data_IF_785818120928
#
_entry.id   IF_785818120928
#
_cell.length_a   1.000
_cell.length_b   1.000
_cell.length_c   1.000
_cell.angle_alpha   90.00
_cell.angle_beta   90.00
_cell.angle_gamma   90.00
#
_symmetry.space_group_name_H-M   'P 1'
#
loop_
_entity.id
_entity.type
_entity.pdbx_description
1 polymer ?
#
# COMPACT_ATOMS: atom_id res chain seq x y z
N UNK A 1 13.09 20.39 -9.69
CA UNK A 1 12.35 19.67 -9.65
C UNK A 1 10.88 20.26 -9.67
N UNK A 2 10.23 19.71 -10.73
CA UNK A 2 8.75 20.49 -11.06
C UNK A 2 7.49 20.28 -9.82
N UNK A 3 6.88 21.36 -9.72
CA UNK A 3 5.84 20.51 -8.65
C UNK A 3 5.07 19.61 -8.60
N UNK A 4 4.96 19.05 -10.04
CA UNK A 4 4.44 17.79 -10.74
C UNK A 4 5.31 16.40 -9.79
N UNK A 5 6.14 16.47 -10.17
CA UNK A 5 8.02 15.63 -9.81
C UNK A 5 7.54 15.49 -8.45
N UNK A 6 7.55 16.55 -7.70
CA UNK A 6 7.33 16.29 -6.21
C UNK A 6 5.72 15.41 -5.61
N UNK A 7 5.22 15.99 -6.07
CA UNK A 7 3.90 14.93 -6.28
C UNK A 7 3.75 13.54 -6.34
N UNK A 8 3.95 13.27 -7.51
CA UNK A 8 4.55 11.91 -8.37
C UNK A 8 5.79 11.05 -7.14
N UNK A 9 6.92 12.09 -6.63
CA UNK A 9 7.90 10.94 -5.15
C UNK A 9 7.14 10.90 -4.27
N UNK A 10 6.61 11.85 -3.58
CA UNK A 10 5.95 11.98 -2.98
C UNK A 10 4.78 10.31 -2.39
N UNK A 11 4.15 10.34 -4.17
CA UNK A 11 3.01 9.23 -3.50
C UNK A 11 3.68 8.34 -3.93
N UNK A 12 4.70 8.05 -4.56
CA UNK A 12 5.98 6.41 -4.68
C UNK A 12 6.54 6.36 -3.46
N UNK A 13 6.86 7.00 -3.34
CA UNK A 13 7.62 6.76 -1.69
C UNK A 13 6.37 6.19 -0.67
N UNK A 14 5.25 7.18 -0.44
CA UNK A 14 4.30 7.02 0.79
C UNK A 14 4.00 5.53 -0.13
N UNK A 15 3.28 4.88 -0.95
CA UNK A 15 3.12 3.78 -1.42
C UNK A 15 4.48 2.67 -1.12
N UNK A 16 5.76 2.60 -1.45
CA UNK A 16 6.69 1.68 -0.87
C UNK A 16 6.94 1.88 0.71
N UNK A 17 6.73 2.75 1.45
CA UNK A 17 6.76 2.75 3.24
C UNK A 17 4.94 1.82 3.27
N UNK A 18 4.12 1.99 2.47
CA UNK A 18 3.07 1.15 2.91
C UNK A 18 3.37 0.11 2.53
N UNK A 19 4.05 -0.48 1.56
CA UNK A 19 4.36 -1.98 1.03
C UNK A 19 4.75 -2.76 1.94
N UNK A 20 5.66 -1.74 2.77
CA UNK A 20 6.79 -2.35 3.83
C UNK A 20 5.77 -3.08 4.83
N UNK A 21 5.02 -1.70 5.64
CA UNK A 21 3.97 -2.03 6.32
C UNK A 21 3.12 -3.24 6.24
N UNK A 22 2.48 -3.03 4.99
CA UNK A 22 1.95 -4.60 4.75
C UNK A 22 2.68 -5.97 4.63
N UNK A 23 4.06 -6.07 4.29
CA UNK A 23 4.69 -6.97 4.00
C UNK A 23 5.45 -7.12 5.77
N UNK A 24 5.53 -6.26 7.22
CA UNK A 24 5.15 -6.40 8.38
C UNK A 24 4.20 -7.16 8.74
N UNK A 25 2.73 -6.26 8.41
CA UNK A 25 1.75 -7.19 8.73
C UNK A 25 1.61 -8.73 8.79
N UNK A 26 1.59 -8.90 7.53
CA UNK A 26 1.46 -10.53 6.70
C UNK A 26 2.77 -11.37 7.60
N UNK A 27 3.83 -10.58 7.83
CA UNK A 27 4.90 -11.53 8.57
C UNK A 27 4.85 -11.55 9.95
N UNK A 28 4.20 -10.87 10.80
CA UNK A 28 3.84 -10.72 11.55
C UNK A 28 2.31 -11.24 11.90
N UNK A 29 1.54 -11.55 11.03
CA UNK A 29 0.43 -12.49 11.46
C UNK A 29 0.41 -14.02 11.46
N UNK A 30 1.39 -14.19 11.31
CA UNK A 30 2.24 -16.19 11.12
C UNK A 30 3.01 -16.12 12.62
N UNK A 31 2.57 -14.76 13.18
CA UNK A 31 3.14 -15.01 15.14
C UNK A 31 1.67 -15.57 15.71
N UNK A 32 1.12 -15.98 16.15
CA UNK A 32 -0.28 -15.98 16.83
C UNK A 32 -0.09 -15.63 18.27
N UNK A 33 0.80 -15.31 18.58
CA UNK A 33 1.48 -14.58 20.16
C UNK A 33 1.23 -12.67 19.74
N UNK A 34 1.67 -12.29 19.02
CA UNK A 34 1.42 -10.84 18.68
C UNK A 34 -0.32 -10.23 18.98
N UNK A 35 -0.39 -9.38 19.99
CA UNK A 35 -1.77 -8.78 20.36
C UNK A 35 -1.32 -7.77 19.47
N UNK A 36 -2.50 -7.60 18.67
CA UNK A 36 -2.91 -6.51 17.86
C UNK A 36 -3.25 -5.25 18.19
N UNK A 37 -4.49 -5.70 19.52
CA UNK A 37 -4.61 -4.64 19.95
C UNK A 37 -4.14 -3.58 21.18
N UNK A 38 -2.61 -3.93 21.02
CA UNK A 38 -1.45 -3.54 21.52
C UNK A 38 -0.57 -2.87 20.89
N UNK A 39 -0.06 -1.25 21.76
CA UNK A 39 1.31 -0.82 20.86
C UNK A 39 2.31 -1.20 20.57
N UNK A 40 3.33 -1.39 20.01
CA UNK A 40 2.89 -0.26 18.31
C UNK A 40 2.06 -1.65 17.22
N UNK A 41 1.58 -2.56 17.28
CA UNK A 41 0.87 -3.66 16.80
C UNK A 41 -0.85 -3.33 16.27
N UNK A 42 -0.97 -2.38 17.44
CA UNK A 42 -2.46 -1.46 16.65
C UNK A 42 -1.94 -0.56 15.83
N UNK A 43 -1.33 0.35 15.73
CA UNK A 43 -1.14 1.18 14.62
C UNK A 43 -1.16 0.32 12.99
N UNK A 44 0.28 -0.42 13.33
CA UNK A 44 0.02 -1.16 12.06
C UNK A 44 -1.15 -2.05 12.06
N UNK A 45 -2.07 -2.71 12.26
CA UNK A 45 -3.46 -3.17 12.42
C UNK A 45 -4.40 -1.88 11.38
N UNK A 46 -4.09 -1.15 12.49
CA UNK A 46 -5.08 -0.31 11.68
C UNK A 46 -5.02 0.57 10.64
N UNK A 47 -3.58 0.93 9.77
CA UNK A 47 -3.31 0.99 8.93
C UNK A 47 -3.72 0.00 7.88
N UNK A 48 -3.22 -0.90 7.72
CA UNK A 48 -3.15 -2.06 7.13
C UNK A 48 -4.87 -2.72 6.94
N UNK A 49 -4.99 -3.07 8.24
CA UNK A 49 -6.40 -3.51 8.04
C UNK A 49 -7.51 -3.04 7.00
N UNK A 50 -7.68 -1.36 6.96
CA UNK A 50 -8.90 -1.76 5.93
C UNK A 50 -8.58 -1.94 4.48
N UNK A 51 -7.59 -2.12 4.15
CA UNK A 51 -7.05 -2.22 3.20
C UNK A 51 -6.94 -3.82 2.58
N UNK A 52 -6.39 -4.70 3.51
CA UNK A 52 -6.78 -6.08 3.39
C UNK A 52 -8.07 -6.95 3.66
N UNK A 53 -8.80 -5.88 4.46
CA UNK A 53 -10.09 -6.08 4.49
C UNK A 53 -11.08 -6.45 3.46
N UNK A 54 -10.77 -5.20 1.94
CA UNK A 54 -11.49 -5.52 1.01
C UNK A 54 -11.00 -6.80 -0.03
N UNK A 55 -9.66 -6.92 0.25
CA UNK A 55 -9.10 -8.03 -0.11
C UNK A 55 -9.55 -9.72 0.54
N UNK A 56 -9.63 -9.45 1.79
CA UNK A 56 -10.34 -10.84 2.26
C UNK A 56 -11.54 -11.33 2.06
N UNK A 57 -12.62 -9.97 1.55
CA UNK A 57 -14.30 -9.98 0.67
C UNK A 57 -14.07 -10.94 0.08
N UNK A 58 -13.09 -10.95 -1.10
CA UNK A 58 -12.67 -11.31 -2.16
C UNK A 58 -12.54 -12.99 -2.16
N UNK A 59 -11.01 -13.03 -1.00
CA UNK A 59 -10.35 -14.30 -1.04
C UNK A 59 -10.27 -14.71 0.56
N UNK A 60 -11.43 -15.19 1.03
CA UNK A 60 -11.44 -15.71 2.73
C UNK A 60 -10.18 -16.17 3.02
N UNK A 61 -9.56 -16.30 4.25
CA UNK A 61 -8.36 -16.74 4.86
C UNK A 61 -8.90 -17.96 4.63
N UNK A 62 -7.95 -18.66 4.27
CA UNK A 62 -8.10 -20.67 4.36
C UNK A 62 -7.39 -21.52 5.16
N UNK A 63 -8.05 -22.12 5.69
CA UNK A 63 -7.17 -22.82 7.12
C UNK A 63 -6.31 -22.39 8.06
N UNK A 64 -6.60 -20.76 8.63
CA UNK A 64 -5.85 -19.72 9.53
C UNK A 64 -4.50 -19.08 8.75
N UNK A 65 -4.46 -19.51 7.62
CA UNK A 65 -3.18 -18.44 6.65
C UNK A 65 -4.14 -17.90 5.52
N UNK A 66 -3.55 -16.49 5.67
CA UNK A 66 -4.15 -15.16 4.57
C UNK A 66 -3.46 -15.21 3.31
N UNK A 67 -4.48 -15.62 2.71
CA UNK A 67 -3.65 -15.88 1.55
C UNK A 67 -4.05 -14.57 0.30
N UNK A 68 -5.26 -13.92 1.03
CA UNK A 68 -5.45 -12.66 0.63
C UNK A 68 -4.52 -11.16 0.26
N UNK A 69 -3.42 -11.71 1.09
CA UNK A 69 -2.21 -10.01 0.89
C UNK A 69 -1.33 -10.70 -0.31
N UNK A 70 -1.85 -11.87 -1.33
CA UNK A 70 -0.73 -11.60 -2.33
C UNK A 70 -1.77 -10.85 -3.90
N UNK A 71 -3.05 -10.74 -3.61
CA UNK A 71 -3.99 -9.63 -4.34
C UNK A 71 -3.69 -8.76 -4.39
N UNK A 72 -3.69 -8.16 -2.82
CA UNK A 72 -3.26 -7.17 -1.96
C UNK A 72 -1.90 -6.40 -2.51
N UNK A 73 -0.85 -7.13 -2.53
CA UNK A 73 0.46 -6.92 -2.82
C UNK A 73 0.54 -6.42 -4.84
N UNK A 74 -0.22 -7.51 -5.20
CA UNK A 74 -0.41 -7.22 -6.88
C UNK A 74 -0.91 -6.05 -7.16
N UNK A 75 -2.20 -5.59 -6.44
CA UNK A 75 -2.90 -4.31 -6.78
C UNK A 75 -1.84 -3.55 -6.08
N UNK A 76 -1.24 -2.94 -5.31
CA UNK A 76 -0.67 -1.87 -4.69
C UNK A 76 0.45 -2.04 -5.99
N UNK A 77 1.17 -3.15 -5.97
CA UNK A 77 2.41 -2.50 -6.89
C UNK A 77 1.77 -2.15 -8.48
N UNK A 78 0.45 -2.46 -9.35
CA UNK A 78 -0.19 -2.45 -10.21
C UNK A 78 -0.10 -0.65 -10.11
N UNK A 79 -0.62 -0.25 -8.68
CA UNK A 79 -0.91 1.38 -8.90
C UNK A 79 0.47 2.23 -8.50
N UNK A 80 1.18 1.28 -7.96
CA UNK A 80 2.68 2.13 -7.56
C UNK A 80 3.44 2.38 -9.05
N UNK A 81 3.28 1.39 -9.74
CA UNK A 81 3.68 1.59 -11.46
C UNK A 81 2.85 2.33 -12.49
N UNK A 82 1.86 2.29 -12.24
CA UNK A 82 0.93 3.23 -13.24
C UNK A 82 0.54 4.41 -12.45
N UNK A 83 0.20 4.92 -11.48
CA UNK A 83 -0.41 6.14 -10.30
C UNK A 83 0.85 7.08 -10.74
N UNK A 84 1.80 7.13 -10.60
CA UNK A 84 3.04 8.32 -10.68
C UNK A 84 3.71 8.45 -12.09
N UNK A 85 3.40 7.31 -12.82
CA UNK A 85 3.62 7.52 -14.33
C UNK A 85 2.58 8.49 -14.87
N UNK A 86 1.19 8.21 -14.65
CA UNK A 86 0.28 9.10 -14.65
C UNK A 86 0.20 10.34 -14.33
N UNK A 87 0.22 10.38 -13.40
CA UNK A 87 0.58 11.84 -13.06
C UNK A 87 1.51 12.71 -13.56
N UNK A 88 2.61 12.00 -13.92
CA UNK A 88 3.84 12.98 -14.15
C UNK A 88 3.59 13.16 -16.03
N UNK A 89 2.91 11.53 -16.62
CA UNK A 89 2.53 12.23 -18.07
C UNK A 89 1.51 13.55 -18.33
N UNK A 90 0.56 13.37 -17.26
CA UNK A 90 -0.65 14.48 -17.39
C UNK A 90 -0.42 15.40 -17.08
N UNK A 91 0.30 16.00 -15.87
CA UNK A 91 1.26 16.77 -15.05
C UNK A 91 1.94 17.57 -16.02
N UNK A 92 3.16 16.73 -17.04
CA UNK A 92 3.46 17.23 -17.65
C UNK A 92 2.92 17.98 -19.11
N UNK A 93 1.85 17.36 -19.46
CA UNK A 93 0.98 17.73 -20.69
C UNK A 93 0.40 19.16 -20.05
N UNK A 94 0.47 19.67 -18.60
CA UNK A 94 -0.46 20.90 -18.79
C UNK A 94 0.30 22.26 -18.74
N UNK A 95 0.47 23.38 -19.27
CA UNK A 95 0.58 24.55 -19.94
C UNK A 95 1.57 25.40 -18.58
N UNK A 96 0.85 25.26 -17.16
CA UNK A 96 0.94 25.89 -15.86
C UNK A 96 2.49 24.96 -15.53
N UNK A 97 2.38 24.12 -15.70
CA UNK A 97 3.95 23.43 -15.24
C UNK A 97 4.77 23.07 -16.35
N UNK A 98 4.52 23.82 -17.57
CA UNK A 98 5.65 23.39 -18.57
C UNK A 98 7.04 24.51 -18.75
N UNK A 99 7.07 25.26 -17.53
CA UNK A 99 7.95 26.47 -17.24
C UNK A 99 9.13 26.41 -16.75
#
# INVERSE_FOLDING_TARGET
>A
MSPADLLATTIDRFLGIYFVLLVLRILLSWFPTIDWYSQPFAILSQLTDPYLNLFRRIIPPLGGIDISPILAFLALQLVQGFVPALLRSTLASLPVFAG
#
